data_IF_894457357723
#
_entry.id   IF_894457357723
#
_cell.length_a   1.000
_cell.length_b   1.000
_cell.length_c   1.000
_cell.angle_alpha   90.00
_cell.angle_beta   90.00
_cell.angle_gamma   90.00
#
_symmetry.space_group_name_H-M   'P 1'
#
loop_
_entity.id
_entity.type
_entity.pdbx_description
1 polymer ?
#
# COMPACT_ATOMS: atom_id res chain seq x y z
N UNK A 1 -15.80 18.00 21.90
CA UNK A 1 -15.54 17.02 20.97
C UNK A 1 -16.51 15.58 20.81
N UNK A 2 -17.16 15.23 21.46
CA UNK A 2 -18.04 14.30 21.07
C UNK A 2 -19.21 13.86 20.35
N UNK A 3 -19.81 15.41 19.74
CA UNK A 3 -20.66 15.01 18.78
C UNK A 3 -19.51 14.79 17.32
N UNK A 4 -18.76 15.86 17.12
CA UNK A 4 -17.73 14.81 15.84
C UNK A 4 -17.29 13.47 15.77
N UNK A 5 -16.92 12.78 17.18
CA UNK A 5 -17.28 11.08 17.70
C UNK A 5 -18.19 10.46 17.33
N UNK A 6 -19.30 10.94 16.89
CA UNK A 6 -20.95 10.44 16.72
C UNK A 6 -20.94 10.32 15.85
N UNK A 7 -20.49 11.99 14.80
CA UNK A 7 -21.04 12.05 13.70
C UNK A 7 -19.92 11.88 13.27
N UNK A 8 -18.82 11.40 12.94
CA UNK A 8 -17.88 11.52 12.04
C UNK A 8 -17.82 10.26 11.07
N UNK A 9 -18.36 8.80 12.00
CA UNK A 9 -18.25 7.46 11.24
C UNK A 9 -19.35 6.84 10.55
N UNK A 10 -20.15 8.55 10.62
CA UNK A 10 -21.06 8.22 8.97
C UNK A 10 -21.22 9.17 7.87
N UNK A 11 -20.53 10.24 8.30
CA UNK A 11 -20.82 11.21 7.26
C UNK A 11 -19.68 11.50 6.96
N UNK A 12 -19.36 12.24 5.24
CA UNK A 12 -18.18 12.55 4.57
C UNK A 12 -18.58 14.23 4.55
N UNK A 13 -17.42 15.18 4.77
CA UNK A 13 -17.47 16.47 4.91
C UNK A 13 -16.60 17.36 4.07
N UNK A 14 -16.71 18.36 3.45
CA UNK A 14 -15.45 18.73 2.29
C UNK A 14 -14.72 19.41 3.39
N UNK A 15 -13.27 19.90 3.26
CA UNK A 15 -12.64 20.75 4.10
C UNK A 15 -13.17 22.11 4.39
N UNK A 16 -14.13 22.60 3.35
CA UNK A 16 -14.57 23.73 4.08
C UNK A 16 -15.55 23.56 4.87
N UNK A 17 -16.60 22.58 5.35
CA UNK A 17 -17.07 22.22 6.29
C UNK A 17 -16.47 21.66 7.61
N UNK A 18 -15.44 21.21 7.25
CA UNK A 18 -14.72 20.88 8.30
C UNK A 18 -14.07 22.16 8.85
N UNK A 19 -13.58 22.88 7.94
CA UNK A 19 -13.42 24.52 8.76
C UNK A 19 -13.71 25.13 9.87
N UNK A 20 -15.35 24.99 9.20
CA UNK A 20 -16.99 25.68 9.77
C UNK A 20 -16.67 25.03 11.51
N UNK A 21 -16.68 23.58 11.39
CA UNK A 21 -16.39 23.08 12.41
C UNK A 21 -15.48 22.85 12.99
N UNK A 22 -14.27 23.16 13.25
CA UNK A 22 -12.93 23.38 13.75
C UNK A 22 -13.01 24.72 14.12
N UNK A 23 -13.39 25.90 13.46
CA UNK A 23 -13.96 27.33 14.43
C UNK A 23 -14.86 27.51 15.51
N UNK A 24 -15.29 26.11 15.26
CA UNK A 24 -16.50 25.93 16.72
C UNK A 24 -15.78 25.81 18.39
N UNK A 25 -14.66 25.34 18.19
CA UNK A 25 -14.16 24.88 19.08
C UNK A 25 -12.60 26.02 20.11
N UNK A 26 -13.05 26.06 20.83
CA UNK A 26 -12.35 27.19 21.77
C UNK A 26 -11.08 26.82 22.62
N UNK A 27 -10.24 25.19 22.29
CA UNK A 27 -9.25 24.77 22.94
C UNK A 27 -8.65 24.20 21.88
N UNK A 28 -7.43 24.47 22.08
CA UNK A 28 -6.41 23.55 20.86
C UNK A 28 -6.75 22.09 20.70
N UNK A 29 -6.28 21.26 22.14
CA UNK A 29 -6.76 20.00 22.32
C UNK A 29 -7.66 19.06 21.60
N UNK A 30 -8.91 19.98 21.92
CA UNK A 30 -10.16 19.26 21.22
C UNK A 30 -10.56 19.89 20.62
N UNK A 31 -9.92 20.84 19.69
CA UNK A 31 -9.95 21.44 18.19
C UNK A 31 -9.13 20.16 17.42
N UNK A 32 -7.92 19.95 17.82
CA UNK A 32 -6.90 19.38 17.35
C UNK A 32 -7.60 17.72 17.06
N UNK A 33 -8.18 16.95 18.03
CA UNK A 33 -8.90 16.20 17.70
C UNK A 33 -9.65 15.94 17.25
N UNK A 34 -10.41 16.83 17.09
CA UNK A 34 -11.74 16.72 15.97
C UNK A 34 -11.42 16.97 14.97
N UNK A 35 -10.44 17.77 14.43
CA UNK A 35 -9.46 18.14 13.59
C UNK A 35 -8.93 16.86 12.86
N UNK A 36 -8.41 16.04 13.51
CA UNK A 36 -7.77 14.73 13.23
C UNK A 36 -8.92 13.50 12.46
N UNK A 37 -9.59 13.57 13.39
CA UNK A 37 -11.04 12.88 13.25
C UNK A 37 -11.84 13.03 12.05
N UNK A 38 -12.07 14.51 11.20
CA UNK A 38 -12.09 14.96 10.44
C UNK A 38 -12.12 14.86 8.92
N UNK A 39 -10.63 15.20 9.34
CA UNK A 39 -9.61 14.79 8.33
C UNK A 39 -9.48 13.77 7.72
N UNK A 40 -10.08 12.45 8.35
CA UNK A 40 -9.80 11.04 7.77
C UNK A 40 -11.19 11.04 7.25
N UNK A 41 -12.47 11.76 7.36
CA UNK A 41 -13.89 11.62 6.91
C UNK A 41 -13.71 12.75 5.65
N UNK A 42 -12.81 14.21 5.80
CA UNK A 42 -12.96 14.64 4.19
C UNK A 42 -12.93 14.45 3.16
N UNK A 43 -14.06 14.92 2.03
CA UNK A 43 -14.53 13.98 1.01
C UNK A 43 -13.41 14.69 -0.38
N UNK A 44 -12.74 15.96 0.29
CA UNK A 44 -12.23 16.48 -0.98
C UNK A 44 -10.15 17.02 -0.16
N UNK A 45 -10.25 16.30 0.59
CA UNK A 45 -8.85 16.36 1.25
C UNK A 45 -7.85 16.43 0.55
N UNK A 46 -7.59 16.42 -0.92
CA UNK A 46 -6.55 15.92 -1.39
C UNK A 46 -6.77 17.58 -2.22
N UNK A 47 -7.43 18.38 -2.86
CA UNK A 47 -7.59 19.31 -3.04
C UNK A 47 -8.05 20.81 -2.58
N UNK A 48 -8.49 20.59 -1.36
CA UNK A 48 -8.95 21.63 -0.42
C UNK A 48 -8.22 21.29 0.98
N UNK A 49 -7.29 20.68 1.62
CA UNK A 49 -6.59 20.63 2.45
C UNK A 49 -6.63 22.24 3.40
N UNK A 50 -6.34 23.53 2.49
CA UNK A 50 -5.74 24.62 2.72
C UNK A 50 -7.42 25.13 3.36
N UNK A 51 -8.35 24.70 3.14
CA UNK A 51 -10.00 25.03 3.97
C UNK A 51 -9.87 24.47 5.44
N UNK A 52 -9.12 23.61 5.24
CA UNK A 52 -9.25 23.20 6.73
C UNK A 52 -7.93 23.55 7.78
N UNK A 53 -6.83 23.74 7.11
CA UNK A 53 -5.71 24.24 7.79
C UNK A 53 -5.82 25.81 7.92
N UNK A 54 -6.07 26.50 7.09
CA UNK A 54 -6.90 28.21 7.43
C UNK A 54 -7.49 28.19 8.41
N UNK A 55 -8.52 27.07 9.20
CA UNK A 55 -8.86 27.26 10.45
C UNK A 55 -8.42 27.15 11.39
N UNK A 56 -7.29 26.73 10.98
CA UNK A 56 -6.24 26.40 12.92
C UNK A 56 -4.96 27.39 12.83
N UNK A 57 -4.47 27.39 13.63
CA UNK A 57 -3.46 28.49 14.20
C UNK A 57 -2.03 27.10 13.47
N UNK A 58 -1.15 27.76 13.30
CA UNK A 58 0.28 26.90 13.39
C UNK A 58 0.45 25.76 14.26
N UNK A 59 1.01 26.37 15.42
CA UNK A 59 0.42 25.37 16.48
C UNK A 59 0.07 23.78 16.44
N UNK A 60 -1.58 24.55 16.71
CA UNK A 60 -2.71 23.17 16.21
C UNK A 60 -2.21 22.47 15.26
N UNK A 61 -2.39 23.17 13.19
CA UNK A 61 -1.59 22.36 12.73
C UNK A 61 -0.45 21.02 12.82
N UNK A 62 0.81 22.10 13.56
CA UNK A 62 1.98 20.90 14.07
C UNK A 62 1.11 19.77 14.80
N UNK A 63 0.41 20.21 15.72
CA UNK A 63 -0.02 18.92 16.60
C UNK A 63 -1.20 18.08 16.32
N UNK A 64 -2.09 18.57 14.96
CA UNK A 64 -2.66 17.71 13.94
C UNK A 64 -1.74 16.59 12.96
N UNK A 65 -0.65 16.77 12.59
CA UNK A 65 0.04 16.34 12.31
C UNK A 65 0.60 15.06 13.30
N UNK A 66 1.27 15.52 14.89
CA UNK A 66 1.61 14.93 15.56
C UNK A 66 0.71 13.71 15.75
N UNK A 67 -0.60 14.21 16.05
CA UNK A 67 -1.86 13.14 16.23
C UNK A 67 -2.04 11.97 15.53
N UNK A 68 -1.93 12.97 13.50
CA UNK A 68 -1.86 11.68 12.78
C UNK A 68 -0.96 10.83 12.45
N UNK A 69 -0.06 11.27 12.89
CA UNK A 69 1.46 10.54 12.67
C UNK A 69 1.83 10.78 11.11
N UNK A 70 2.38 9.17 10.78
CA UNK A 70 2.47 8.87 9.06
C UNK A 70 1.63 8.97 8.57
N UNK A 71 0.31 9.06 8.97
CA UNK A 71 -0.78 8.93 8.40
C UNK A 71 -1.56 10.57 7.97
N UNK A 72 -0.60 11.69 8.27
CA UNK A 72 -0.68 12.65 7.71
C UNK A 72 -0.18 12.89 6.56
N UNK A 73 0.10 12.33 5.84
CA UNK A 73 0.61 11.62 4.72
C UNK A 73 -0.26 10.97 3.49
N UNK A 74 -1.45 10.51 4.18
CA UNK A 74 -2.02 9.46 3.39
C UNK A 74 -3.12 10.17 2.32
N UNK A 75 -3.15 9.67 1.31
CA UNK A 75 -4.33 10.10 0.17
C UNK A 75 -4.79 8.91 -0.26
N UNK A 76 -6.58 9.83 -0.41
CA UNK A 76 -7.43 8.33 -0.34
C UNK A 76 -7.87 8.09 -1.31
N UNK A 77 -7.43 8.78 -2.70
CA UNK A 77 -7.50 8.30 -3.63
C UNK A 77 -6.27 7.33 -4.68
N UNK A 78 -5.28 7.43 -3.78
CA UNK A 78 -4.40 6.16 -3.73
C UNK A 78 -3.70 5.45 -2.20
N UNK A 79 -4.94 4.95 -2.02
CA UNK A 79 -4.75 4.30 -0.29
C UNK A 79 -3.55 3.15 -0.37
N UNK A 80 -3.17 2.98 -1.69
CA UNK A 80 -2.48 1.81 -2.01
C UNK A 80 -0.71 1.98 -0.76
N UNK A 81 -0.72 0.85 0.02
CA UNK A 81 0.04 0.93 0.98
C UNK A 81 0.41 -0.11 2.31
N UNK A 82 1.02 -0.23 3.12
CA UNK A 82 1.07 -0.78 4.16
C UNK A 82 0.47 0.03 5.59
N UNK A 83 -0.59 -0.42 6.54
CA UNK A 83 -1.54 0.13 6.79
C UNK A 83 -1.67 -0.90 8.98
N UNK A 84 -1.04 -0.04 9.60
CA UNK A 84 -0.92 -0.64 11.21
C UNK A 84 -1.64 0.31 11.86
N UNK A 85 -2.90 -0.05 12.44
CA UNK A 85 -4.09 0.72 12.93
C UNK A 85 -4.09 -0.44 14.33
N UNK A 86 -4.55 1.20 15.52
CA UNK A 86 -4.35 0.78 16.76
C UNK A 86 -5.62 1.47 16.83
N UNK A 87 -6.87 0.68 17.51
CA UNK A 87 -8.23 1.06 17.53
C UNK A 87 -8.65 1.32 19.23
N UNK A 88 -7.55 1.53 19.50
CA UNK A 88 -7.78 2.44 21.12
C UNK A 88 -7.60 3.82 20.98
N UNK A 89 -7.24 4.07 19.31
CA UNK A 89 -7.31 5.78 18.92
C UNK A 89 -8.05 5.77 17.92
N UNK A 90 -9.25 6.63 18.36
CA UNK A 90 -10.72 7.14 17.53
C UNK A 90 -10.25 7.49 16.35
N UNK A 91 -8.86 8.13 16.08
CA UNK A 91 -8.45 8.43 14.38
C UNK A 91 -7.74 7.36 14.09
N UNK A 92 -7.50 6.44 14.19
CA UNK A 92 -7.44 5.00 13.54
C UNK A 92 -8.26 4.46 13.18
N UNK A 93 -9.60 4.57 14.17
CA UNK A 93 -10.70 4.13 13.84
C UNK A 93 -11.45 4.53 12.88
N UNK A 94 -11.58 6.01 12.69
CA UNK A 94 -11.56 6.97 11.74
C UNK A 94 -11.12 6.50 10.37
N UNK A 95 -10.05 6.21 10.53
CA UNK A 95 -8.81 5.86 9.07
C UNK A 95 -9.33 4.57 8.75
N UNK A 96 -9.15 3.44 9.43
CA UNK A 96 -9.74 2.04 9.26
C UNK A 96 -11.68 2.01 8.30
N UNK A 97 -12.36 2.92 8.68
CA UNK A 97 -13.78 2.80 8.41
C UNK A 97 -13.30 3.74 7.37
N UNK A 98 -12.43 4.83 7.00
CA UNK A 98 -12.38 5.18 5.34
C UNK A 98 -11.54 4.65 4.45
N UNK A 99 -10.62 3.62 4.91
CA UNK A 99 -9.78 2.93 4.11
C UNK A 99 -11.02 1.23 3.77
N UNK A 100 -11.95 1.14 4.65
CA UNK A 100 -13.36 0.45 4.23
C UNK A 100 -14.46 1.43 3.37
N UNK A 101 -14.55 2.13 3.59
CA UNK A 101 -15.50 2.67 2.43
C UNK A 101 -14.51 2.82 1.03
N UNK A 102 -13.17 3.20 1.09
CA UNK A 102 -12.82 3.35 -0.49
C UNK A 102 -12.61 2.03 -1.03
N UNK A 103 -12.27 1.21 -0.26
CA UNK A 103 -12.13 -0.96 -0.77
C UNK A 103 -13.50 -1.03 -1.36
N UNK A 104 -14.94 -0.55 -0.77
CA UNK A 104 -16.13 -0.68 -1.23
C UNK A 104 -16.44 -0.20 -2.35
N UNK A 105 -15.85 1.21 -2.50
CA UNK A 105 -15.93 1.64 -3.54
C UNK A 105 -15.40 1.80 -4.83
N UNK A 106 -14.18 0.42 -4.81
CA UNK A 106 -13.45 0.38 -5.95
C UNK A 106 -14.61 -0.68 -6.61
N UNK A 107 -14.08 -0.91 -7.99
CA UNK A 107 -14.59 -1.92 -8.50
C UNK A 107 -14.19 -3.40 -7.99
N UNK A 108 -14.85 -3.95 -7.91
CA UNK A 108 -14.94 -5.33 -7.26
C UNK A 108 -13.89 -6.63 -7.99
N UNK A 109 -13.09 -6.27 -8.83
CA UNK A 109 -12.42 -7.04 -10.13
C UNK A 109 -10.94 -7.18 -8.96
N UNK A 110 -10.68 -6.83 -8.05
CA UNK A 110 -9.54 -6.95 -7.10
C UNK A 110 -9.56 -7.19 -5.72
N UNK A 111 -8.78 -8.01 -5.28
CA UNK A 111 -8.00 -7.90 -3.73
C UNK A 111 -7.70 -6.48 -3.41
N UNK A 112 -8.48 -5.97 -2.58
CA UNK A 112 -8.00 -4.60 -2.19
C UNK A 112 -7.44 -4.60 -0.53
N UNK A 113 -7.81 -5.65 0.36
CA UNK A 113 -7.20 -5.81 1.58
C UNK A 113 -6.14 -6.96 1.50
N UNK A 114 -4.61 -7.16 1.26
CA UNK A 114 -4.07 -8.24 1.74
C UNK A 114 -3.55 -8.40 3.03
N UNK A 115 -3.41 -9.07 3.43
CA UNK A 115 -2.24 -9.42 4.55
C UNK A 115 -2.95 -9.21 5.87
N UNK A 116 -4.15 -9.22 5.98
CA UNK A 116 -5.16 -9.05 7.42
C UNK A 116 -4.60 -9.62 8.39
N UNK A 117 -3.86 -9.04 9.63
CA UNK A 117 -3.72 -9.27 11.10
C UNK A 117 -4.52 -8.37 11.28
N UNK A 118 -5.55 -9.20 12.47
CA UNK A 118 -6.39 -8.30 13.64
C UNK A 118 -6.19 -9.61 14.83
N UNK A 119 -5.75 -8.62 15.71
CA UNK A 119 -5.09 -9.42 17.49
C UNK A 119 -5.03 -10.43 17.48
N UNK A 120 -3.81 -10.35 16.82
CA UNK A 120 -3.12 -12.23 16.92
C UNK A 120 -2.79 -12.23 18.35
N UNK A 121 -3.00 -11.63 19.34
CA UNK A 121 -3.08 -12.18 20.90
C UNK A 121 -4.46 -12.69 21.33
N UNK A 122 -5.05 -12.43 20.77
CA UNK A 122 -6.49 -13.20 21.50
C UNK A 122 -7.18 -14.47 20.11
N UNK A 123 -6.63 -14.52 19.50
CA UNK A 123 -6.84 -16.16 19.23
C UNK A 123 -8.43 -15.95 18.34
N UNK A 124 -9.33 -15.02 17.92
CA UNK A 124 -10.50 -14.47 17.32
C UNK A 124 -10.35 -14.42 16.17
N UNK A 125 -9.71 -14.17 15.09
CA UNK A 125 -9.77 -13.78 14.15
C UNK A 125 -9.31 -14.01 12.96
N UNK A 126 -8.92 -15.54 12.61
CA UNK A 126 -8.41 -16.34 11.41
C UNK A 126 -9.32 -15.83 9.93
N UNK A 127 -8.68 -14.22 10.12
CA UNK A 127 -9.55 -13.88 8.87
C UNK A 127 -9.64 -14.62 7.54
N UNK A 128 -11.42 -15.80 7.06
CA UNK A 128 -10.40 -16.77 6.43
C UNK A 128 -10.21 -15.87 4.92
N UNK A 129 -9.30 -16.22 4.24
CA UNK A 129 -8.68 -16.03 2.77
C UNK A 129 -10.03 -15.71 1.65
N UNK A 130 -10.18 -14.46 1.72
CA UNK A 130 -11.22 -13.49 0.59
C UNK A 130 -10.62 -12.37 0.55
N UNK A 131 -9.24 -11.73 0.71
CA UNK A 131 -9.19 -10.65 0.08
C UNK A 131 -10.03 -9.24 0.33
N UNK A 132 -9.64 -8.09 0.31
CA UNK A 132 -10.74 -7.22 1.00
C UNK A 132 -11.34 -6.94 2.35
N UNK A 133 -11.85 -6.16 3.16
CA UNK A 133 -12.41 -5.78 4.20
C UNK A 133 -13.52 -6.61 4.65
N UNK A 134 -13.33 -7.44 5.74
CA UNK A 134 -14.28 -8.20 6.15
C UNK A 134 -15.58 -8.45 5.94
N UNK A 135 -16.36 -9.00 5.14
CA UNK A 135 -18.15 -8.66 5.59
C UNK A 135 -18.52 -8.16 6.72
N UNK A 136 -18.18 -8.84 7.78
CA UNK A 136 -18.80 -8.30 9.04
C UNK A 136 -18.42 -6.85 9.38
N UNK A 137 -17.23 -6.54 8.95
CA UNK A 137 -16.96 -5.10 8.92
C UNK A 137 -17.46 -4.17 7.88
N UNK A 138 -18.70 -4.61 6.94
CA UNK A 138 -19.15 -3.56 5.97
C UNK A 138 -19.74 -2.40 6.94
N UNK A 139 -20.73 -2.94 7.78
CA UNK A 139 -21.69 -1.86 9.04
C UNK A 139 -20.41 -1.04 9.43
N UNK A 140 -19.70 -1.96 10.46
CA UNK A 140 -18.58 -1.12 11.10
C UNK A 140 -17.38 -2.13 11.36
N UNK A 141 -16.12 -1.13 11.57
CA UNK A 141 -15.10 -1.74 12.18
C UNK A 141 -14.79 -2.10 13.40
N UNK A 142 -13.33 -2.85 13.68
CA UNK A 142 -13.69 -3.30 15.02
C UNK A 142 -13.17 -2.02 15.77
N UNK A 143 -14.03 -1.94 16.86
CA UNK A 143 -13.62 -1.35 17.90
C UNK A 143 -12.18 -0.98 18.90
N UNK A 144 -11.81 -2.50 18.86
CA UNK A 144 -10.59 -2.68 19.86
C UNK A 144 -9.35 -3.31 18.97
N UNK A 145 -8.20 -3.14 19.60
CA UNK A 145 -7.08 -4.17 18.98
C UNK A 145 -6.39 -3.76 17.91
N UNK A 146 -5.51 -3.94 17.54
CA UNK A 146 -4.29 -3.93 16.49
C UNK A 146 -4.91 -4.47 15.43
N UNK A 147 -5.01 -3.51 14.12
CA UNK A 147 -5.54 -4.09 12.56
C UNK A 147 -4.05 -3.99 12.14
N UNK A 148 -3.37 -4.80 11.45
CA UNK A 148 -2.24 -4.97 10.26
C UNK A 148 -2.64 -5.38 8.96
N UNK A 149 -2.41 -4.71 7.89
CA UNK A 149 -2.57 -5.45 6.56
C UNK A 149 -2.25 -4.11 5.25
N UNK A 150 -2.16 -4.83 4.04
CA UNK A 150 -1.78 -4.40 3.27
C UNK A 150 -2.77 -3.66 2.33
N UNK A 151 -3.02 -2.24 1.59
CA UNK A 151 -4.13 -1.99 0.68
C UNK A 151 -3.14 -1.85 -0.62
N UNK A 152 -4.33 -2.34 -1.48
CA UNK A 152 -3.81 -2.41 -3.22
C UNK A 152 -4.73 -2.06 -3.88
N UNK A 153 -4.85 -1.08 -4.45
CA UNK A 153 -5.71 0.17 -4.86
C UNK A 153 -5.93 -0.70 -5.90
N UNK A 154 -7.42 -1.07 -6.86
CA UNK A 154 -7.67 -1.18 -7.86
C UNK A 154 -8.82 -1.05 -8.76
N UNK A 155 -8.41 0.57 -8.23
CA UNK A 155 -8.68 1.66 -9.13
C UNK A 155 -8.60 2.27 -10.70
N UNK A 156 -9.19 2.24 -11.60
CA UNK A 156 -8.81 2.12 -12.87
C UNK A 156 -8.10 3.40 -12.99
N UNK A 157 -6.59 3.45 -13.87
CA UNK A 157 -6.09 4.95 -13.65
C UNK A 157 -7.06 5.22 -15.05
N UNK A 158 -7.30 6.88 -15.24
CA UNK A 158 -8.16 7.34 -16.14
C UNK A 158 -7.72 6.98 -17.71
N UNK A 159 -8.36 6.76 -18.46
CA UNK A 159 -8.34 6.34 -19.62
C UNK A 159 -7.41 7.25 -20.57
N UNK A 160 -7.17 8.47 -20.21
CA UNK A 160 -6.62 9.23 -20.51
C UNK A 160 -5.30 10.03 -20.13
N UNK A 161 -4.89 9.09 -19.30
CA UNK A 161 -4.10 9.34 -18.25
C UNK A 161 -2.79 8.97 -19.27
N UNK A 162 -2.20 10.41 -19.31
CA UNK A 162 -0.46 10.16 -20.09
C UNK A 162 0.58 10.12 -18.99
N UNK A 163 1.59 9.23 -18.93
CA UNK A 163 2.85 9.10 -17.94
C UNK A 163 3.11 10.51 -18.07
N UNK A 164 3.47 11.42 -17.09
CA UNK A 164 4.75 12.21 -17.04
C UNK A 164 6.17 12.49 -17.61
N UNK A 165 6.22 13.27 -18.07
CA UNK A 165 7.23 13.34 -18.60
C UNK A 165 8.88 12.97 -17.56
N UNK A 166 9.73 12.52 -18.16
CA UNK A 166 11.17 12.42 -17.68
C UNK A 166 11.89 13.37 -17.15
N UNK A 167 11.30 14.45 -17.97
CA UNK A 167 12.00 16.07 -17.35
C UNK A 167 10.89 16.80 -15.87
N UNK A 168 9.63 16.26 -15.79
CA UNK A 168 8.70 16.77 -15.19
C UNK A 168 9.03 15.52 -13.56
N UNK A 169 9.39 14.27 -13.94
CA UNK A 169 9.51 13.39 -13.15
C UNK A 169 10.48 13.72 -12.17
N UNK A 170 11.83 14.77 -13.15
CA UNK A 170 12.68 14.74 -12.34
C UNK A 170 12.63 15.59 -11.31
N UNK A 171 12.11 17.19 -11.72
CA UNK A 171 11.79 18.12 -11.36
C UNK A 171 10.93 17.78 -9.84
N UNK A 172 9.77 16.81 -10.05
CA UNK A 172 9.36 16.54 -9.06
C UNK A 172 9.34 16.36 -8.38
N UNK A 173 10.57 14.93 -8.36
CA UNK A 173 11.49 14.35 -7.63
C UNK A 173 12.26 15.70 -6.61
N UNK A 174 12.77 16.27 -7.32
CA UNK A 174 13.93 17.18 -6.52
C UNK A 174 13.27 18.28 -5.81
N UNK A 175 12.33 19.00 -6.58
CA UNK A 175 10.87 19.98 -5.60
C UNK A 175 10.13 19.72 -4.50
N UNK A 176 9.08 18.82 -4.85
CA UNK A 176 8.50 18.18 -4.19
C UNK A 176 9.23 16.97 -3.17
N UNK A 177 9.41 16.39 -3.45
CA UNK A 177 10.44 15.35 -2.84
C UNK A 177 11.54 15.33 -2.02
N UNK A 178 12.07 15.85 -2.49
CA UNK A 178 13.54 16.83 -2.21
C UNK A 178 14.73 15.51 -2.70
N UNK A 179 15.00 14.92 -3.53
CA UNK A 179 15.94 14.19 -4.05
C UNK A 179 16.90 14.85 -4.73
N UNK A 180 18.07 14.42 -4.30
CA UNK A 180 19.25 15.42 -4.94
C UNK A 180 19.43 14.20 -6.52
N UNK A 181 20.14 14.87 -7.19
CA UNK A 181 20.75 14.45 -8.38
C UNK A 181 22.26 14.89 -8.87
N UNK A 182 22.51 14.18 -9.28
CA UNK A 182 24.11 14.25 -10.39
C UNK A 182 24.34 15.20 -11.11
N UNK A 183 25.30 15.41 -11.77
CA UNK A 183 25.34 16.58 -13.13
C UNK A 183 24.66 15.69 -14.22
N UNK A 184 24.74 14.14 -14.09
CA UNK A 184 24.41 13.45 -15.17
C UNK A 184 22.51 13.43 -15.32
N UNK A 185 21.87 13.66 -14.01
CA UNK A 185 20.37 13.41 -14.08
C UNK A 185 20.43 12.24 -13.10
N UNK A 186 21.30 11.61 -12.44
CA UNK A 186 20.85 10.20 -11.69
C UNK A 186 20.77 10.76 -10.42
N UNK A 187 19.29 9.75 -9.42
CA UNK A 187 19.46 10.41 -8.47
C UNK A 187 20.03 9.79 -7.33
N UNK A 188 20.66 10.57 -6.10
CA UNK A 188 21.46 10.61 -5.05
C UNK A 188 20.81 10.52 -4.40
N UNK A 189 20.59 8.95 -3.82
CA UNK A 189 19.69 8.42 -2.63
C UNK A 189 20.55 8.91 -1.13
N UNK A 190 19.12 9.41 -0.23
CA UNK A 190 19.98 9.82 1.40
C UNK A 190 20.39 8.62 2.16
N UNK A 191 21.69 8.63 2.05
CA UNK A 191 22.08 7.55 3.32
C UNK A 191 21.39 7.89 4.71
N UNK A 192 20.68 9.07 5.00
CA UNK A 192 19.98 9.14 6.55
C UNK A 192 18.65 8.76 5.96
N UNK A 193 18.24 7.26 7.32
CA UNK A 193 17.15 6.67 6.98
C UNK A 193 15.71 7.53 7.76
N UNK A 194 16.29 8.27 8.49
CA UNK A 194 15.07 9.57 8.37
C UNK A 194 14.42 10.37 7.59
N UNK A 195 15.41 10.70 6.45
CA UNK A 195 15.15 11.84 5.37
C UNK A 195 14.58 10.80 4.57
N UNK A 196 15.01 9.58 4.30
CA UNK A 196 14.79 8.71 3.22
C UNK A 196 12.97 8.42 3.70
N UNK A 197 12.95 8.07 5.00
CA UNK A 197 11.61 7.88 5.30
C UNK A 197 10.30 8.98 5.27
N UNK A 198 10.84 10.32 5.39
CA UNK A 198 10.30 11.22 4.99
C UNK A 198 9.88 11.10 3.36
N UNK A 199 11.13 11.56 2.54
CA UNK A 199 10.98 11.45 1.16
C UNK A 199 9.56 10.08 0.58
N UNK A 200 10.10 9.38 1.42
CA UNK A 200 8.65 8.21 0.97
C UNK A 200 7.45 8.50 1.65
N UNK A 201 7.32 8.93 2.49
CA UNK A 201 5.66 9.89 2.99
C UNK A 201 5.48 11.16 2.29
N UNK A 202 6.46 11.90 1.78
CA UNK A 202 5.92 12.89 0.74
C UNK A 202 5.88 12.40 -0.48
N UNK A 203 6.56 11.27 -1.49
CA UNK A 203 6.14 10.53 -2.31
C UNK A 203 4.40 10.44 -2.63
N UNK A 204 4.00 9.61 -0.68
CA UNK A 204 2.74 9.28 -0.90
C UNK A 204 1.84 9.96 -1.06
N UNK A 205 2.12 11.51 -0.27
CA UNK A 205 1.11 12.41 -0.10
C UNK A 205 0.83 13.13 -1.66
N UNK A 206 2.24 13.04 -2.48
CA UNK A 206 1.95 13.66 -4.04
C UNK A 206 1.66 13.14 -4.99
N UNK A 207 1.41 11.66 -4.67
CA UNK A 207 1.12 10.74 -5.74
C UNK A 207 -0.43 10.05 -5.79
N UNK A 208 -1.26 10.85 -6.07
CA UNK A 208 -2.47 10.56 -6.65
C UNK A 208 -2.61 9.98 -8.06
N UNK A 209 -4.11 9.61 -8.39
CA UNK A 209 -4.76 8.85 -9.73
C UNK A 209 -4.42 10.26 -10.59
N UNK A 210 -4.49 11.41 -10.40
CA UNK A 210 -3.59 12.00 -11.22
C UNK A 210 -2.31 12.29 -11.87
N UNK A 211 -1.60 11.34 -11.33
CA UNK A 211 0.14 11.01 -11.82
C UNK A 211 -0.46 9.31 -12.19
N UNK A 212 0.41 9.32 -13.41
CA UNK A 212 0.79 8.31 -14.51
C UNK A 212 1.98 8.15 -14.53
N UNK A 213 2.65 7.04 -14.59
CA UNK A 213 3.88 6.00 -14.47
C UNK A 213 4.11 5.19 -14.91
N UNK A 214 5.38 4.95 -16.28
CA UNK A 214 5.80 4.17 -16.77
C UNK A 214 6.87 3.23 -15.42
N UNK A 215 6.69 1.67 -15.98
CA UNK A 215 7.54 1.02 -15.56
C UNK A 215 8.83 1.53 -15.75
N UNK A 216 9.64 1.87 -16.17
CA UNK A 216 10.82 2.84 -16.22
C UNK A 216 10.72 3.97 -15.51
N UNK A 217 9.77 4.08 -15.27
CA UNK A 217 10.07 5.56 -14.54
C UNK A 217 10.06 4.81 -12.86
N UNK A 218 9.24 3.91 -12.59
CA UNK A 218 8.85 3.77 -11.73
C UNK A 218 10.05 3.22 -10.88
N UNK A 219 11.01 2.01 -11.80
CA UNK A 219 12.54 1.91 -11.45
C UNK A 219 13.49 2.87 -11.21
N UNK A 220 13.07 4.24 -12.00
CA UNK A 220 13.66 5.45 -11.61
C UNK A 220 13.63 5.96 -10.20
N UNK A 221 12.51 5.94 -9.80
CA UNK A 221 12.05 6.51 -8.26
C UNK A 221 12.63 5.39 -7.75
N UNK A 222 12.15 3.93 -7.68
CA UNK A 222 12.79 3.56 -6.62
C UNK A 222 14.79 3.24 -6.57
N UNK A 223 15.43 3.99 -7.26
CA UNK A 223 16.93 4.15 -7.49
C UNK A 223 16.85 5.28 -6.53
N UNK A 224 15.91 5.81 -6.51
CA UNK A 224 15.94 7.09 -5.22
C UNK A 224 16.43 7.12 -3.92
N UNK A 225 15.94 5.71 -3.73
CA UNK A 225 16.54 4.99 -2.13
C UNK A 225 17.25 4.22 -1.97
N UNK A 226 18.49 3.90 -0.83
CA UNK A 226 19.32 2.90 -0.82
C UNK A 226 18.29 2.01 -0.14
N UNK A 227 17.43 1.87 0.73
CA UNK A 227 17.29 0.85 1.95
C UNK A 227 15.84 -0.37 0.81
N UNK A 228 16.14 -1.35 0.99
CA UNK A 228 15.25 -2.15 0.44
C UNK A 228 13.74 -2.16 0.47
N UNK A 229 13.41 -2.16 2.01
CA UNK A 229 12.03 -1.94 2.57
C UNK A 229 11.09 -0.61 1.59
N UNK A 230 12.12 0.56 1.47
CA UNK A 230 11.64 1.89 0.76
C UNK A 230 11.41 1.69 -0.70
N UNK A 231 12.72 0.57 -0.97
CA UNK A 231 12.24 0.37 -2.75
C UNK A 231 10.79 -0.79 -2.85
N UNK A 232 10.76 -0.70 -2.30
CA UNK A 232 9.50 -1.69 -2.02
C UNK A 232 8.38 -1.05 -2.07
N UNK A 233 8.43 -0.52 -0.87
CA UNK A 233 7.18 0.52 -0.27
C UNK A 233 7.11 1.78 -1.88
N UNK A 234 7.65 2.39 -2.01
CA UNK A 234 8.03 2.68 -3.53
C UNK A 234 7.26 2.23 -4.56
N UNK A 235 7.33 0.76 -4.69
CA UNK A 235 6.97 0.06 -5.69
C UNK A 235 5.28 -0.35 -5.86
N UNK A 236 5.20 -0.54 -4.54
CA UNK A 236 3.44 -0.96 -4.18
C UNK A 236 3.00 0.51 -4.30
N UNK A 237 3.28 1.49 -3.55
CA UNK A 237 2.30 2.45 -3.72
C UNK A 237 1.91 3.30 -5.47
N UNK A 238 3.56 3.07 -6.58
CA UNK A 238 2.88 3.14 -7.68
C UNK A 238 2.36 2.43 -8.38
N UNK A 239 2.04 0.82 -8.01
CA UNK A 239 1.72 -0.17 -8.68
C UNK A 239 0.23 0.56 -9.77
N UNK A 240 -0.56 0.76 -8.61
CA UNK A 240 -1.75 1.74 -8.95
C UNK A 240 -2.28 2.56 -10.11
N UNK A 241 -0.56 2.96 -10.26
CA UNK A 241 -0.88 4.26 -10.89
C UNK A 241 0.66 3.76 -12.51
N UNK A 242 0.80 2.64 -12.65
CA UNK A 242 1.43 1.94 -13.55
C UNK A 242 0.53 1.91 -15.10
N UNK A 243 0.64 2.91 -16.20
CA UNK A 243 0.23 2.97 -17.64
C UNK A 243 0.56 1.73 -18.13
N UNK A 244 1.53 1.41 -18.24
CA UNK A 244 2.23 0.47 -19.04
C UNK A 244 2.49 -1.27 -18.29
N UNK A 245 1.26 -1.73 -17.73
CA UNK A 245 1.14 -2.98 -17.40
C UNK A 245 1.56 -4.12 -17.84
N UNK A 246 1.90 -3.91 -18.91
CA UNK A 246 2.44 -5.60 -19.83
C UNK A 246 3.88 -5.14 -19.52
N UNK A 247 4.35 -4.13 -19.22
CA UNK A 247 5.81 -4.20 -18.60
C UNK A 247 5.71 -4.75 -17.19
N UNK A 248 5.41 -4.61 -16.29
CA UNK A 248 5.17 -4.12 -14.35
C UNK A 248 6.45 -5.64 -14.20
N UNK A 249 6.94 -6.77 -15.02
CA UNK A 249 7.79 -8.06 -14.54
C UNK A 249 9.11 -7.16 -14.61
N UNK A 250 9.47 -5.96 -14.94
CA UNK A 250 10.90 -5.33 -14.94
C UNK A 250 10.97 -4.56 -13.70
N UNK A 251 9.81 -4.80 -12.90
CA UNK A 251 9.82 -3.38 -11.80
C UNK A 251 10.55 -4.81 -10.21
N UNK A 252 9.98 -5.78 -10.24
CA UNK A 252 10.29 -7.18 -9.38
C UNK A 252 11.68 -7.10 -10.11
N UNK A 253 12.30 -7.49 -11.20
CA UNK A 253 13.35 -7.74 -11.76
C UNK A 253 14.23 -6.97 -11.15
N UNK A 254 13.95 -5.54 -11.09
CA UNK A 254 15.29 -4.85 -10.51
C UNK A 254 15.38 -4.77 -8.85
N UNK A 255 14.71 -5.76 -8.15
CA UNK A 255 14.62 -5.66 -6.68
C UNK A 255 15.87 -6.80 -6.64
N UNK A 256 16.16 -6.94 -5.55
CA UNK A 256 16.89 -8.17 -4.93
C UNK A 256 16.20 -9.63 -4.46
N UNK A 257 16.03 -10.29 -4.16
CA UNK A 257 15.46 -11.81 -3.40
C UNK A 257 14.22 -11.37 -2.78
N UNK A 258 15.38 -11.38 -1.25
CA UNK A 258 14.21 -10.05 -0.35
C UNK A 258 13.25 -9.20 -1.01
N UNK A 259 13.57 -8.19 -1.43
CA UNK A 259 12.90 -7.46 -1.89
C UNK A 259 11.60 -7.85 -2.91
N UNK A 260 11.99 -8.90 -3.65
CA UNK A 260 10.88 -9.29 -4.70
C UNK A 260 9.70 -10.16 -3.44
N UNK A 261 10.20 -10.76 -3.35
CA UNK A 261 9.38 -11.69 -1.66
C UNK A 261 8.48 -11.20 -1.42
N UNK A 262 9.26 -9.80 -0.30
CA UNK A 262 8.45 -8.85 0.14
C UNK A 262 7.01 -7.56 -0.89
N UNK A 263 7.41 -7.60 -1.97
CA UNK A 263 6.68 -6.89 -2.97
C UNK A 263 5.58 -7.66 -3.18
N UNK A 264 6.23 -9.01 -3.34
CA UNK A 264 5.04 -10.38 -3.97
C UNK A 264 4.74 -10.66 -2.81
N UNK A 265 4.22 -10.48 -1.35
CA UNK A 265 3.61 -10.45 -0.46
C UNK A 265 2.73 -9.38 -0.40
N UNK A 266 3.44 -8.04 -0.22
CA UNK A 266 2.41 -6.84 -0.35
C UNK A 266 1.11 -6.67 -1.33
N UNK A 267 1.78 -6.99 -2.56
CA UNK A 267 0.79 -6.53 -4.34
C UNK A 267 -0.33 -8.07 -4.43
N UNK A 268 0.60 -9.02 -3.44
CA UNK A 268 0.13 -10.82 -3.86
C UNK A 268 0.39 -10.97 -4.77
N UNK A 269 0.55 -12.40 -5.21
CA UNK A 269 1.97 -12.92 -5.74
C UNK A 269 1.22 -12.77 -7.44
N UNK A 270 0.02 -13.23 -7.56
CA UNK A 270 -1.26 -12.73 -8.57
C UNK A 270 -0.51 -11.63 -9.08
N UNK A 271 -0.41 -10.27 -8.67
CA UNK A 271 -0.41 -9.28 -9.32
C UNK A 271 1.02 -8.96 -9.81
N UNK A 272 2.31 -9.75 -9.42
CA UNK A 272 3.40 -10.02 -9.41
C UNK A 272 3.84 -10.96 -10.62
N UNK A 273 2.82 -12.02 -11.01
CA UNK A 273 3.47 -13.12 -11.68
C UNK A 273 3.20 -12.95 -12.76
N UNK A 274 4.27 -12.91 -13.71
CA UNK A 274 4.51 -13.02 -15.33
C UNK A 274 4.45 -14.41 -15.63
N UNK A 275 3.46 -15.00 -16.87
CA UNK A 275 3.74 -16.32 -17.44
C UNK A 275 4.73 -16.10 -18.45
N UNK A 276 5.41 -14.93 -19.04
CA UNK A 276 6.52 -15.02 -19.90
C UNK A 276 7.70 -14.68 -19.30
N UNK A 277 7.64 -14.09 -17.80
CA UNK A 277 8.52 -14.16 -16.86
C UNK A 277 8.14 -14.19 -15.72
N UNK A 278 8.62 -15.36 -15.47
CA UNK A 278 8.24 -16.14 -14.21
C UNK A 278 9.13 -16.05 -13.20
N UNK A 279 10.43 -15.59 -13.51
CA UNK A 279 11.08 -15.59 -12.62
C UNK A 279 11.61 -14.48 -11.48
N UNK A 280 11.97 -15.42 -10.33
CA UNK A 280 12.14 -14.13 -9.27
C UNK A 280 11.88 -15.42 -7.99
N UNK A 281 12.23 -14.76 -6.43
CA UNK A 281 11.96 -15.30 -5.53
C UNK A 281 10.71 -15.37 -4.98
N UNK A 282 9.97 -16.40 -4.30
CA UNK A 282 8.61 -16.95 -4.11
C UNK A 282 8.68 -17.42 -3.02
N UNK A 283 7.42 -16.58 -2.08
CA UNK A 283 7.46 -16.87 -0.79
C UNK A 283 5.64 -17.01 -0.90
N UNK A 284 5.48 -18.36 -0.58
CA UNK A 284 3.65 -18.78 -0.88
C UNK A 284 3.53 -19.49 0.06
N UNK A 285 2.14 -19.18 0.67
CA UNK A 285 1.39 -19.82 1.79
C UNK A 285 0.58 -20.97 0.77
N UNK A 286 0.82 -21.94 0.72
CA UNK A 286 -0.18 -22.67 -0.14
C UNK A 286 -1.31 -23.06 0.33
N UNK A 287 -1.79 -22.85 1.79
CA UNK A 287 -3.04 -22.60 2.24
C UNK A 287 -3.97 -21.37 2.03
N UNK A 288 -3.40 -20.44 1.09
CA UNK A 288 -4.12 -19.16 0.42
C UNK A 288 -4.20 -19.43 -0.86
N UNK A 289 -5.74 -19.78 -1.52
CA UNK A 289 -6.00 -20.04 -2.51
C UNK A 289 -5.31 -19.43 -4.04
N UNK A 290 -4.98 -17.92 -3.99
CA UNK A 290 -4.17 -17.12 -4.59
C UNK A 290 -2.65 -17.46 -4.70
N UNK A 291 -2.17 -17.86 -3.82
CA UNK A 291 -0.56 -18.68 -3.92
C UNK A 291 -0.37 -19.85 -4.25
N UNK A 292 -1.33 -20.48 -3.63
CA UNK A 292 -1.42 -21.80 -4.65
C UNK A 292 -2.20 -21.70 -5.60
N UNK A 293 -2.71 -20.69 -6.50
CA UNK A 293 -2.79 -20.87 -7.99
C UNK A 293 -1.53 -20.21 -8.64
N UNK A 294 -0.92 -19.46 -7.99
CA UNK A 294 0.31 -18.95 -8.45
C UNK A 294 1.68 -20.54 -8.38
N UNK A 295 1.79 -20.94 -7.58
CA UNK A 295 2.69 -22.27 -7.26
C UNK A 295 2.64 -23.20 -8.55
N UNK A 296 0.97 -23.71 -8.60
CA UNK A 296 0.71 -23.98 -9.70
C UNK A 296 1.01 -23.95 -10.84
N UNK A 297 0.66 -22.22 -11.33
CA UNK A 297 1.36 -21.33 -13.11
C UNK A 297 2.89 -22.52 -12.70
N UNK A 298 3.31 -21.62 -11.82
CA UNK A 298 4.86 -21.79 -11.88
C UNK A 298 5.47 -23.39 -11.87
N UNK A 299 4.88 -24.49 -11.27
CA UNK A 299 5.42 -26.01 -11.89
C UNK A 299 4.45 -25.92 -13.04
N UNK A 300 3.28 -25.42 -13.75
CA UNK A 300 3.27 -25.82 -15.06
C UNK A 300 4.15 -24.97 -15.99
N UNK A 301 5.03 -24.12 -15.75
CA UNK A 301 6.02 -23.50 -16.86
C UNK A 301 7.10 -24.22 -16.51
N UNK A 302 7.34 -24.99 -15.46
CA UNK A 302 8.68 -25.76 -14.72
C UNK A 302 8.64 -26.61 -16.20
N UNK A 303 7.09 -27.47 -16.08
CA UNK A 303 7.13 -28.66 -16.52
C UNK A 303 7.19 -28.72 -18.11
N UNK A 304 6.92 -27.27 -18.52
CA UNK A 304 7.22 -27.18 -20.27
C UNK A 304 8.79 -26.88 -20.45
N UNK A 305 9.65 -26.78 -19.66
CA UNK A 305 11.30 -27.03 -19.96
C UNK A 305 11.52 -27.40 -19.12
N UNK A 306 12.12 -28.99 -19.29
CA UNK A 306 12.65 -29.82 -18.39
C UNK A 306 14.18 -30.41 -18.61
N UNK A 307 14.88 -29.47 -19.59
CA UNK A 307 16.17 -29.52 -19.97
C UNK A 307 16.69 -29.00 -19.03
N UNK A 308 16.06 -27.78 -17.88
CA UNK A 308 17.23 -26.83 -17.02
C UNK A 308 16.14 -27.23 -15.93
N UNK A 309 16.88 -26.96 -14.65
CA UNK A 309 15.55 -27.25 -13.42
C UNK A 309 15.81 -25.37 -13.40
N UNK A 310 14.43 -25.24 -13.32
CA UNK A 310 13.85 -24.15 -12.84
C UNK A 310 13.61 -23.67 -11.48
N UNK A 311 13.45 -24.78 -10.49
CA UNK A 311 13.18 -24.56 -9.01
C UNK A 311 14.74 -24.83 -8.50
N UNK A 312 14.99 -23.41 -7.86
CA UNK A 312 16.11 -23.18 -6.88
C UNK A 312 15.93 -23.38 -5.40
N UNK A 313 16.69 -23.78 -4.65
CA UNK A 313 16.37 -23.49 -3.62
C UNK A 313 15.35 -23.63 -2.73
N UNK A 314 14.49 -24.59 -2.76
CA UNK A 314 13.33 -24.79 -2.60
C UNK A 314 13.16 -25.60 -0.97
N UNK A 315 12.15 -24.66 -0.14
CA UNK A 315 12.24 -25.09 0.85
C UNK A 315 10.31 -25.15 1.04
N UNK A 316 10.29 -26.31 1.72
CA UNK A 316 8.70 -26.38 2.03
C UNK A 316 8.95 -26.53 3.90
N UNK A 317 8.14 -25.44 4.36
CA UNK A 317 7.71 -25.40 5.86
C UNK A 317 9.08 -25.26 6.61
N UNK A 318 10.47 -24.15 5.91
CA UNK A 318 11.36 -23.88 6.43
C UNK A 318 12.46 -24.69 6.04
N UNK A 319 12.17 -25.94 5.88
CA UNK A 319 12.91 -27.22 5.23
C UNK A 319 13.27 -27.53 3.74
N UNK A 320 14.55 -27.60 3.83
CA UNK A 320 15.05 -27.53 2.62
C UNK A 320 14.56 -28.83 2.15
N UNK A 321 14.19 -28.58 0.48
CA UNK A 321 13.49 -30.21 -0.29
C UNK A 321 14.55 -30.01 -1.94
N UNK A 322 14.77 -31.34 -2.32
CA UNK A 322 15.48 -31.56 -3.75
C UNK A 322 14.08 -32.35 -3.81
N UNK A 323 13.21 -31.66 -4.59
CA UNK A 323 12.59 -31.69 -5.48
C UNK A 323 12.90 -32.21 -7.03
N UNK A 324 12.45 -33.23 -7.18
CA UNK A 324 11.94 -33.60 -9.26
C UNK A 324 11.26 -33.14 -9.87
N UNK A 325 11.62 -31.95 -10.79
CA UNK A 325 10.72 -31.11 -11.88
C UNK A 325 9.93 -32.06 -12.66
N UNK A 326 8.78 -32.92 -12.21
CA UNK A 326 8.49 -33.77 -13.06
C UNK A 326 7.09 -33.62 -12.81
N UNK A 327 5.99 -33.88 -14.02
CA UNK A 327 4.38 -34.08 -13.65
C UNK A 327 4.31 -34.21 -12.69
N UNK A 328 4.75 -34.62 -11.35
CA UNK A 328 4.11 -35.09 -10.05
C UNK A 328 4.64 -33.96 -8.88
N UNK A 329 5.51 -33.17 -9.55
CA UNK A 329 5.68 -32.09 -8.26
C UNK A 329 4.84 -30.95 -7.69
N UNK A 330 3.70 -31.45 -8.25
CA UNK A 330 2.53 -30.76 -7.56
C UNK A 330 1.94 -31.46 -6.13
N UNK A 331 1.91 -32.61 -6.41
CA UNK A 331 1.73 -33.68 -5.17
C UNK A 331 2.66 -33.48 -4.46
N UNK A 332 4.30 -33.74 -4.94
CA UNK A 332 5.18 -32.85 -3.39
C UNK A 332 4.77 -31.82 -2.63
N UNK A 333 4.38 -30.80 -3.36
CA UNK A 333 3.96 -29.60 -2.91
C UNK A 333 2.81 -30.02 -1.70
N UNK A 334 1.93 -30.87 -1.96
CA UNK A 334 0.59 -30.93 -1.23
C UNK A 334 0.30 -32.05 -0.57
N UNK A 335 1.33 -33.09 -0.82
CA UNK A 335 1.29 -34.19 0.59
C UNK A 335 2.23 -34.03 1.78
N UNK A 336 2.72 -32.69 2.24
CA UNK A 336 3.16 -32.30 3.11
C UNK A 336 2.54 -31.51 3.86
N UNK A 337 1.27 -30.68 3.13
CA UNK A 337 0.53 -29.71 3.28
C UNK A 337 -0.67 -29.85 4.45
N UNK A 338 -0.92 -31.09 4.58
CA UNK A 338 -1.87 -31.69 5.18
C UNK A 338 -2.00 -32.52 6.55
#
# INVERSE_FOLDING_TARGET
VTLVEVMAPFNYLTCRQIGEIVRCFSMGEELVRAAALLFCRAADLEDNIDALTSAMQERDIHALHEELGYYSYCRFSNPTGHYELNFTTPVHQALATRLKDVAFSEPSSGDNWLNIIHDTYTAVTKTPSNYGPPEAWKGQTPMRGTLSFDFVSSAPLDEHAVAISDEELVDFLHHCIGVAFDDRGSPLPDTDFSEADLQVALLRQEVGHQFSFTCAQVRRVMDCFLAGPHKVEVAVMLYALVSDRKAWWTVPYSLRACEQALLCWRLGPANVFDRAHPSGHYVLDLSHPSHEQVARKLVEVAAQNPDLPNFWNIRLQGGKKNIVENRNMWGTFTAESF
#
